data_IF_409536135859
#
_entry.id   IF_409536135859
#
_cell.length_a   1.000
_cell.length_b   1.000
_cell.length_c   1.000
_cell.angle_alpha   90.00
_cell.angle_beta   90.00
_cell.angle_gamma   90.00
#
_symmetry.space_group_name_H-M   'P 1'
#
loop_
_entity.id
_entity.type
_entity.pdbx_description
1 polymer ?
#
# COMPACT_ATOMS: atom_id res chain seq x y z
N UNK A 1 14.81 47.34 19.54
CA UNK A 1 16.07 45.73 19.65
C UNK A 1 16.00 45.72 18.13
N UNK A 2 17.61 46.21 17.77
CA UNK A 2 17.94 46.34 16.56
C UNK A 2 18.10 44.72 15.93
N UNK A 3 18.02 45.05 14.63
CA UNK A 3 18.35 43.55 13.62
C UNK A 3 19.51 43.52 13.22
N UNK A 4 20.65 42.57 13.59
CA UNK A 4 21.99 42.81 13.36
C UNK A 4 21.95 41.98 11.94
N UNK A 5 22.24 42.83 10.85
CA UNK A 5 22.29 41.86 9.33
C UNK A 5 23.84 41.80 9.30
N UNK A 6 24.35 40.63 9.29
CA UNK A 6 25.69 40.08 8.36
C UNK A 6 25.55 39.94 7.20
N UNK A 7 26.81 40.57 6.32
CA UNK A 7 26.96 40.75 5.17
C UNK A 7 27.76 39.77 4.15
N UNK A 8 28.62 39.29 5.44
CA UNK A 8 29.57 38.17 4.80
C UNK A 8 29.15 37.15 4.25
N UNK A 9 29.84 36.38 3.24
CA UNK A 9 29.08 35.19 2.65
C UNK A 9 29.40 33.91 3.93
N UNK A 10 29.95 33.93 4.79
CA UNK A 10 30.40 32.73 5.55
C UNK A 10 30.06 33.17 6.94
N UNK A 11 29.37 32.66 7.74
CA UNK A 11 29.32 32.87 8.95
C UNK A 11 29.61 31.54 9.55
N UNK A 12 30.76 31.61 10.54
CA UNK A 12 31.48 29.69 11.04
C UNK A 12 30.92 29.85 12.76
N UNK A 13 30.05 29.30 12.94
CA UNK A 13 30.42 29.26 14.48
C UNK A 13 31.16 27.77 15.06
N UNK A 14 31.83 28.05 15.96
CA UNK A 14 32.87 26.91 16.79
C UNK A 14 31.82 26.23 17.98
N UNK A 15 30.90 26.73 18.01
CA UNK A 15 29.88 26.01 19.23
C UNK A 15 28.38 26.15 18.92
N UNK A 16 27.96 25.46 19.50
CA UNK A 16 26.35 25.22 18.88
C UNK A 16 25.39 26.28 19.18
N UNK A 17 24.64 26.48 17.80
CA UNK A 17 23.64 27.69 17.60
C UNK A 17 22.13 27.26 18.40
N UNK A 18 21.82 27.42 19.12
CA UNK A 18 20.67 27.31 19.82
C UNK A 18 19.47 28.68 19.37
N UNK A 19 18.77 28.03 18.46
CA UNK A 19 17.44 28.80 18.24
C UNK A 19 16.32 28.67 19.20
N UNK A 20 15.91 29.77 19.62
CA UNK A 20 14.92 29.34 21.28
C UNK A 20 13.59 29.67 20.70
N UNK A 21 13.27 30.23 19.35
CA UNK A 21 12.09 30.51 18.79
C UNK A 21 11.53 29.68 17.66
N UNK A 22 10.60 28.99 17.45
CA UNK A 22 10.08 28.04 16.59
C UNK A 22 9.86 28.63 15.40
N UNK A 23 10.46 28.25 14.63
CA UNK A 23 9.91 28.96 13.08
C UNK A 23 10.75 30.23 12.01
N UNK A 24 12.26 29.92 12.88
CA UNK A 24 12.78 31.01 12.63
C UNK A 24 14.35 30.67 11.25
N UNK A 25 14.75 29.52 11.49
CA UNK A 25 15.20 28.68 11.10
C UNK A 25 15.35 28.94 8.94
N UNK A 26 15.69 29.79 8.27
CA UNK A 26 15.27 29.86 7.44
C UNK A 26 16.48 29.84 6.00
N UNK A 27 16.25 29.11 4.90
CA UNK A 27 17.32 28.82 3.77
C UNK A 27 16.95 29.61 2.90
N UNK A 28 17.12 30.55 2.43
CA UNK A 28 17.01 31.43 0.86
C UNK A 28 15.33 32.33 1.47
N UNK A 29 14.83 32.80 2.36
CA UNK A 29 13.61 33.19 3.05
C UNK A 29 12.76 32.04 2.92
N UNK A 30 12.96 30.42 3.16
CA UNK A 30 11.87 29.50 3.23
C UNK A 30 11.97 28.98 4.88
N UNK A 31 11.19 28.93 5.19
CA UNK A 31 11.53 28.34 6.35
C UNK A 31 11.09 27.08 6.75
N UNK A 32 12.30 26.68 7.55
CA UNK A 32 12.37 25.80 8.19
C UNK A 32 11.60 24.76 9.06
N UNK A 33 10.29 24.19 8.75
CA UNK A 33 8.90 24.11 9.44
C UNK A 33 9.69 22.19 10.11
N UNK A 34 10.13 21.74 9.68
CA UNK A 34 10.19 20.30 10.50
C UNK A 34 10.99 20.78 11.84
N UNK A 35 10.96 19.84 12.89
CA UNK A 35 11.18 19.94 13.90
C UNK A 35 12.21 19.12 14.32
N UNK A 36 13.52 19.07 15.19
CA UNK A 36 14.55 18.66 15.82
C UNK A 36 14.63 16.90 16.11
N UNK A 37 13.09 16.69 16.03
CA UNK A 37 13.09 14.89 15.94
C UNK A 37 12.73 14.86 14.49
N UNK A 38 12.56 15.25 13.36
CA UNK A 38 11.89 14.67 12.52
C UNK A 38 13.37 15.18 11.43
N UNK A 39 13.96 16.33 11.67
CA UNK A 39 15.52 16.43 10.89
C UNK A 39 16.30 15.16 11.37
N UNK A 40 15.76 14.86 12.72
CA UNK A 40 16.88 13.39 13.40
C UNK A 40 16.73 12.17 12.89
N UNK A 41 15.78 11.60 12.14
CA UNK A 41 15.05 10.96 11.87
C UNK A 41 15.76 10.52 10.05
N UNK A 42 16.20 11.82 9.93
CA UNK A 42 16.80 11.67 8.49
C UNK A 42 18.33 10.93 9.00
N UNK A 43 18.66 11.64 10.22
CA UNK A 43 20.40 11.07 10.50
C UNK A 43 20.18 9.57 10.32
N UNK A 44 21.24 9.23 9.37
CA UNK A 44 21.36 7.86 8.94
C UNK A 44 20.46 7.70 7.41
N UNK A 45 19.87 8.26 7.33
CA UNK A 45 18.68 7.68 5.88
C UNK A 45 20.06 8.11 4.59
N UNK A 46 20.43 6.97 3.74
CA UNK A 46 21.39 7.06 2.58
C UNK A 46 20.37 7.19 1.58
N UNK A 47 19.01 7.19 1.74
CA UNK A 47 18.20 6.97 0.46
C UNK A 47 17.78 8.59 -0.18
N UNK A 48 17.95 8.46 -1.86
CA UNK A 48 17.52 9.55 -2.11
C UNK A 48 16.31 10.28 -1.79
N UNK A 49 15.52 11.49 -2.23
CA UNK A 49 14.16 11.85 -2.20
C UNK A 49 13.54 11.17 -2.86
N UNK A 50 14.22 10.83 -4.26
CA UNK A 50 13.20 9.76 -5.22
C UNK A 50 12.79 8.52 -5.11
N UNK A 51 13.91 8.17 -4.12
CA UNK A 51 14.23 6.64 -3.64
C UNK A 51 12.83 6.52 -2.57
N UNK A 52 12.71 7.52 -1.22
CA UNK A 52 12.08 7.55 -0.35
C UNK A 52 10.60 7.87 -0.82
N UNK A 53 10.41 8.87 -2.01
CA UNK A 53 9.24 8.93 -2.68
C UNK A 53 8.62 8.00 -3.28
N UNK A 54 9.75 6.81 -4.43
CA UNK A 54 9.51 6.00 -4.58
C UNK A 54 7.92 4.88 -3.58
N UNK A 55 8.75 4.61 -2.68
CA UNK A 55 7.82 3.84 -2.08
C UNK A 55 6.60 4.15 -1.42
N UNK A 56 6.07 5.20 -1.46
CA UNK A 56 4.81 5.72 -1.42
C UNK A 56 3.75 5.08 -2.45
N UNK A 57 4.58 4.57 -3.66
CA UNK A 57 3.23 3.76 -4.28
C UNK A 57 3.67 2.38 -4.04
N UNK A 58 4.15 1.34 -2.91
CA UNK A 58 4.19 0.48 -3.03
C UNK A 58 3.22 -0.02 -2.48
N UNK A 59 2.36 -1.27 -2.75
CA UNK A 59 1.20 -1.62 -1.82
C UNK A 59 1.69 -2.33 -0.59
N UNK A 60 1.40 -2.01 1.01
CA UNK A 60 1.79 -2.45 1.89
C UNK A 60 0.88 -2.39 2.68
N UNK A 61 -0.27 -2.65 2.68
CA UNK A 61 -1.82 -2.87 3.08
C UNK A 61 -2.70 -3.09 2.05
N UNK A 62 -3.63 -3.81 2.45
CA UNK A 62 -5.10 -3.82 1.88
C UNK A 62 -6.44 -3.62 2.39
N UNK A 63 -7.62 -2.98 1.90
CA UNK A 63 -8.59 -3.47 2.45
C UNK A 63 -9.06 -4.36 1.37
N UNK A 64 -9.91 -5.38 1.93
CA UNK A 64 -10.77 -5.91 1.46
C UNK A 64 -12.16 -6.49 1.79
N UNK A 65 -13.08 -5.83 1.15
CA UNK A 65 -14.72 -6.36 1.31
C UNK A 65 -14.80 -7.51 1.83
N UNK A 66 -15.27 -7.99 2.93
CA UNK A 66 -16.43 -9.45 3.18
C UNK A 66 -17.72 -9.29 3.23
N UNK A 67 -18.23 -7.82 2.52
CA UNK A 67 -20.00 -8.31 2.10
C UNK A 67 -19.59 -8.69 0.54
N UNK A 68 -18.47 -9.46 -0.08
CA UNK A 68 -18.80 -9.95 -1.33
C UNK A 68 -20.47 -10.22 -1.68
N UNK A 69 -20.77 -9.75 -2.61
CA UNK A 69 -22.16 -10.41 -3.18
C UNK A 69 -22.30 -11.58 -4.15
N UNK A 70 -22.62 -12.83 -3.86
CA UNK A 70 -23.27 -13.48 -4.45
C UNK A 70 -24.07 -12.97 -5.95
N UNK A 71 -23.38 -13.85 -7.02
CA UNK A 71 -24.83 -13.65 -8.20
C UNK A 71 -25.81 -14.20 -8.34
N UNK A 72 -27.00 -14.38 -8.76
CA UNK A 72 -27.80 -15.26 -8.85
C UNK A 72 -27.98 -16.61 -9.02
N UNK A 73 -26.61 -16.77 -9.43
CA UNK A 73 -26.74 -18.53 -9.94
C UNK A 73 -25.44 -19.00 -8.74
N UNK A 74 -25.08 -17.89 -7.63
CA UNK A 74 -24.27 -19.01 -6.65
C UNK A 74 -22.17 -19.02 -6.86
N UNK A 75 -22.91 -18.78 -7.97
CA UNK A 75 -21.31 -19.44 -9.00
C UNK A 75 -20.04 -18.12 -8.72
N UNK A 76 -20.29 -17.10 -8.76
CA UNK A 76 -19.36 -16.16 -8.99
C UNK A 76 -19.91 -14.69 -7.51
N UNK A 77 -18.81 -14.38 -7.11
CA UNK A 77 -18.15 -13.42 -6.05
C UNK A 77 -17.62 -12.37 -6.60
N UNK A 78 -17.89 -10.81 -6.51
CA UNK A 78 -17.20 -9.66 -6.61
C UNK A 78 -16.71 -9.28 -5.34
N UNK A 79 -15.43 -9.29 -5.18
CA UNK A 79 -14.42 -9.11 -4.27
C UNK A 79 -13.92 -7.71 -4.29
N UNK A 80 -14.32 -6.26 -4.08
CA UNK A 80 -13.52 -4.73 -3.98
C UNK A 80 -12.13 -5.53 -2.91
N UNK A 81 -11.18 -5.03 -4.32
CA UNK A 81 -9.92 -4.50 -3.22
C UNK A 81 -9.42 -3.07 -3.33
N UNK A 82 -8.83 -2.78 -1.65
CA UNK A 82 -8.45 -1.48 -2.54
C UNK A 82 -6.75 -1.57 -1.97
N UNK A 83 -5.77 -1.00 -2.55
CA UNK A 83 -4.51 -1.28 -2.23
C UNK A 83 -4.42 -0.24 -1.56
N UNK A 84 -3.21 -0.41 -0.64
CA UNK A 84 -3.34 1.14 1.01
C UNK A 84 -1.79 1.11 0.95
N UNK A 85 -1.22 1.86 1.30
CA UNK A 85 0.35 2.24 1.74
C UNK A 85 0.31 1.38 3.64
N UNK A 86 1.55 2.46 4.51
CA UNK A 86 1.76 1.50 5.59
C UNK A 86 0.78 1.66 6.24
N UNK A 87 0.46 3.39 6.09
CA UNK A 87 -0.60 3.91 6.75
C UNK A 87 -2.29 3.80 6.52
N UNK A 88 -2.32 2.77 5.85
CA UNK A 88 -3.95 2.33 5.20
C UNK A 88 -4.58 3.80 4.58
N UNK A 89 -3.38 4.33 4.02
CA UNK A 89 -3.86 5.55 2.80
C UNK A 89 -4.35 4.60 1.87
N UNK A 90 -5.22 5.18 1.03
CA UNK A 90 -5.55 4.36 -0.41
C UNK A 90 -4.14 4.52 -1.54
N UNK A 91 -3.92 3.61 -2.13
CA UNK A 91 -2.58 4.72 -3.21
C UNK A 91 -3.39 5.20 -4.49
N UNK A 92 -2.83 6.38 -5.14
CA UNK A 92 -3.02 7.28 -5.90
C UNK A 92 -2.47 6.92 -7.17
N UNK A 93 -1.97 5.59 -7.31
CA UNK A 93 -1.50 4.94 -8.31
C UNK A 93 -1.17 3.39 -8.62
N UNK A 94 -0.89 2.67 -9.77
CA UNK A 94 -1.14 1.85 -9.94
C UNK A 94 -0.09 0.53 -9.21
N UNK A 95 -0.68 -0.10 -8.27
CA UNK A 95 0.29 -1.13 -7.81
C UNK A 95 -0.03 -2.68 -8.22
N UNK A 96 0.82 -3.47 -7.56
CA UNK A 96 0.45 -5.10 -7.84
C UNK A 96 0.43 -5.50 -6.61
N UNK A 97 0.09 -7.05 -6.69
CA UNK A 97 0.08 -7.92 -5.84
C UNK A 97 0.34 -9.58 -6.39
N UNK A 98 0.42 -10.15 -5.35
CA UNK A 98 -0.18 -11.91 -5.87
C UNK A 98 -1.52 -12.19 -5.36
N UNK A 99 -1.55 -12.96 -5.76
CA UNK A 99 -3.09 -13.53 -5.63
C UNK A 99 -2.77 -15.22 -5.43
N UNK A 100 -3.73 -15.58 -4.55
CA UNK A 100 -4.25 -17.10 -4.69
C UNK A 100 -5.34 -17.34 -3.66
N UNK A 101 -6.18 -18.33 -3.87
CA UNK A 101 -7.18 -18.67 -2.99
C UNK A 101 -6.70 -20.00 -2.33
N UNK A 102 -7.51 -20.34 -1.07
CA UNK A 102 -6.80 -21.06 0.11
C UNK A 102 -8.68 -21.60 0.33
N UNK A 103 -8.65 -22.95 1.64
CA UNK A 103 -9.53 -23.49 1.72
C UNK A 103 -9.79 -22.99 3.26
N UNK A 104 -8.71 -22.62 3.99
CA UNK A 104 -8.28 -22.14 5.22
C UNK A 104 -7.90 -20.59 5.42
N UNK A 105 -8.27 -20.07 6.32
CA UNK A 105 -8.25 -18.94 6.62
C UNK A 105 -6.82 -18.47 7.00
N UNK A 106 -5.52 -19.28 6.99
CA UNK A 106 -4.45 -18.78 6.95
C UNK A 106 -3.27 -19.02 5.83
N UNK A 107 -4.35 -19.62 4.63
CA UNK A 107 -3.72 -19.85 3.38
C UNK A 107 -2.83 -20.48 2.99
N UNK A 108 -2.81 -22.07 4.31
CA UNK A 108 -1.99 -22.70 4.05
C UNK A 108 -2.54 -24.23 2.79
N UNK A 109 -3.26 -24.02 2.32
CA UNK A 109 -4.29 -25.43 1.70
C UNK A 109 -4.32 -24.51 0.50
N UNK A 110 -3.81 -24.29 -0.24
CA UNK A 110 -4.08 -23.60 -1.59
C UNK A 110 -5.21 -24.81 -2.33
N UNK A 111 -6.03 -23.37 -3.27
CA UNK A 111 -7.15 -24.67 -4.15
C UNK A 111 -6.98 -24.29 -5.68
N UNK A 112 -7.09 -25.02 -6.66
CA UNK A 112 -7.29 -24.65 -7.62
C UNK A 112 -8.71 -24.74 -8.13
N UNK A 113 -9.66 -24.31 -7.49
CA UNK A 113 -11.39 -24.64 -7.46
C UNK A 113 -11.82 -23.45 -7.72
N UNK A 114 -11.06 -22.55 -7.90
CA UNK A 114 -11.28 -21.04 -7.75
C UNK A 114 -10.88 -20.12 -8.82
N UNK A 115 -11.50 -19.74 -9.76
CA UNK A 115 -10.49 -18.93 -10.76
C UNK A 115 -10.87 -17.79 -10.30
N UNK A 116 -9.80 -16.95 -10.89
CA UNK A 116 -9.48 -15.38 -10.63
C UNK A 116 -9.88 -14.31 -11.97
N UNK A 117 -10.34 -13.43 -12.24
CA UNK A 117 -10.87 -12.14 -13.16
C UNK A 117 -10.93 -11.02 -12.39
N UNK A 118 -11.25 -10.17 -13.21
CA UNK A 118 -11.92 -8.97 -13.10
C UNK A 118 -12.75 -8.33 -13.65
N UNK A 119 -14.05 -7.93 -13.04
CA UNK A 119 -15.18 -7.42 -13.50
C UNK A 119 -15.37 -6.46 -14.24
N UNK A 120 -14.08 -5.23 -14.36
CA UNK A 120 -14.03 -3.59 -14.78
C UNK A 120 -12.90 -2.95 -14.55
N UNK A 121 -12.76 -3.01 -13.09
CA UNK A 121 -11.51 -2.53 -12.09
C UNK A 121 -10.22 -3.35 -12.25
N UNK A 122 -8.90 -3.02 -12.70
CA UNK A 122 -7.68 -3.59 -12.26
C UNK A 122 -7.91 -4.65 -13.49
N UNK A 123 -6.57 -5.60 -13.50
CA UNK A 123 -6.05 -6.66 -14.28
C UNK A 123 -5.76 -7.52 -13.84
N UNK A 124 -5.80 -8.86 -13.81
CA UNK A 124 -5.84 -10.24 -13.37
C UNK A 124 -4.98 -11.02 -14.63
N UNK A 125 -3.67 -11.25 -14.41
CA UNK A 125 -2.51 -11.98 -15.14
C UNK A 125 -2.31 -13.06 -14.52
N UNK A 126 -2.54 -14.53 -14.81
CA UNK A 126 -2.25 -15.91 -14.42
C UNK A 126 -0.95 -16.23 -14.79
N UNK A 127 -0.37 -16.33 -13.21
CA UNK A 127 1.09 -16.52 -13.38
C UNK A 127 0.83 -18.50 -13.46
N UNK A 128 0.27 -18.84 -13.15
CA UNK A 128 0.10 -20.80 -13.08
C UNK A 128 -1.21 -21.11 -12.88
N UNK A 129 -2.07 -21.65 -14.27
CA UNK A 129 -3.07 -22.22 -14.19
C UNK A 129 -3.94 -22.29 -12.77
N UNK A 130 -4.94 -21.57 -12.73
CA UNK A 130 -5.79 -21.65 -11.29
C UNK A 130 -5.24 -21.45 -9.66
N UNK A 131 -3.94 -21.27 -9.26
CA UNK A 131 -2.92 -20.90 -8.41
C UNK A 131 -2.89 -19.96 -8.10
N UNK A 132 -2.25 -19.02 -9.29
CA UNK A 132 -1.54 -18.03 -8.70
C UNK A 132 -1.69 -17.21 -9.65
N UNK A 133 -2.20 -15.41 -9.08
CA UNK A 133 -2.06 -14.70 -9.81
C UNK A 133 -1.86 -13.30 -9.80
N UNK A 134 -1.13 -12.45 -10.61
CA UNK A 134 -0.51 -11.05 -10.45
C UNK A 134 -1.87 -10.40 -10.71
N UNK A 135 -2.33 -9.71 -9.37
CA UNK A 135 -2.80 -8.36 -9.98
C UNK A 135 -2.52 -7.60 -9.98
N UNK A 136 -2.90 -6.20 -10.57
CA UNK A 136 -2.52 -4.82 -10.88
C UNK A 136 -3.72 -4.23 -10.99
N UNK A 137 -3.62 -3.05 -10.04
CA UNK A 137 -4.79 -2.15 -9.76
C UNK A 137 -4.98 -1.00 -10.97
N UNK A 138 -5.82 -0.45 -10.77
CA UNK A 138 -6.42 1.16 -11.44
C UNK A 138 -5.58 1.78 -11.04
N UNK A 139 -5.54 3.28 -11.20
CA UNK A 139 -4.62 4.41 -11.12
C UNK A 139 -5.23 5.27 -9.75
N UNK A 140 -5.74 4.52 -8.65
CA UNK A 140 -6.58 4.48 -7.64
C UNK A 140 -6.12 3.53 -6.58
N UNK A 141 -5.84 2.85 -6.92
CA UNK A 141 -5.14 1.40 -6.27
C UNK A 141 -6.35 0.13 -6.34
N UNK A 142 -7.67 0.39 -7.22
CA UNK A 142 -8.77 -0.24 -7.24
C UNK A 142 -8.41 -1.83 -8.20
N UNK A 143 -9.13 -2.44 -7.61
CA UNK A 143 -9.28 -3.88 -8.30
C UNK A 143 -10.83 -4.04 -8.06
N UNK A 144 -11.27 -4.76 -8.71
CA UNK A 144 -12.96 -5.16 -8.41
C UNK A 144 -12.44 -7.06 -9.55
N UNK A 145 -11.82 -7.64 -8.03
CA UNK A 145 -11.89 -8.90 -7.89
C UNK A 145 -12.98 -9.95 -8.47
N UNK A 146 -12.97 -10.74 -9.26
CA UNK A 146 -14.21 -11.77 -9.86
C UNK A 146 -13.57 -12.88 -9.39
N UNK A 147 -14.15 -13.93 -8.22
CA UNK A 147 -14.10 -15.23 -8.37
C UNK A 147 -15.17 -16.05 -8.78
N UNK A 148 -14.69 -16.78 -9.58
CA UNK A 148 -15.46 -18.01 -9.92
C UNK A 148 -15.44 -19.65 -9.56
N UNK A 149 -16.28 -20.31 -9.28
CA UNK A 149 -16.33 -21.65 -8.79
C UNK A 149 -17.64 -22.39 -9.29
N UNK A 150 -17.77 -23.92 -9.71
CA UNK A 150 -19.06 -24.36 -9.82
C UNK A 150 -19.43 -25.39 -8.55
N UNK A 151 -18.29 -24.96 -7.42
CA UNK A 151 -18.03 -25.74 -6.00
C UNK A 151 -19.26 -25.18 -5.21
N UNK A 152 -19.96 -25.64 -4.92
CA UNK A 152 -20.74 -25.02 -3.38
C UNK A 152 -19.44 -25.12 -2.06
N UNK A 153 -18.74 -24.31 -2.05
CA UNK A 153 -17.64 -24.62 -0.76
C UNK A 153 -17.46 -23.35 -0.76
N UNK A 154 -16.64 -22.77 0.64
CA UNK A 154 -16.50 -21.73 0.86
C UNK A 154 -14.86 -21.68 0.87
N UNK A 155 -14.19 -19.95 0.25
CA UNK A 155 -13.04 -20.11 0.11
C UNK A 155 -12.19 -18.64 0.67
N UNK A 156 -11.09 -18.79 0.80
CA UNK A 156 -10.47 -17.36 1.21
C UNK A 156 -9.42 -16.95 -0.15
N UNK A 157 -9.52 -15.39 -0.20
CA UNK A 157 -8.48 -14.59 -0.73
C UNK A 157 -7.26 -14.52 0.03
N UNK A 158 -6.19 -14.85 -0.53
CA UNK A 158 -4.50 -14.57 0.08
C UNK A 158 -3.99 -13.64 -1.40
N UNK A 159 -3.80 -12.49 0.00
CA UNK A 159 -2.68 -11.28 -1.35
C UNK A 159 -1.30 -11.11 -0.68
N UNK A 160 -0.40 -11.81 -1.49
CA UNK A 160 0.80 -11.46 -1.29
C UNK A 160 1.37 -9.85 -1.88
N UNK A 161 1.87 -9.26 -0.42
CA UNK A 161 2.00 -7.93 -0.60
C UNK A 161 3.95 -7.68 -0.66
N UNK A 162 4.33 -6.82 -1.62
CA UNK A 162 6.02 -6.50 -1.83
C UNK A 162 7.10 -7.13 -0.68
N UNK A 163 6.11 -6.18 0.81
CA UNK A 163 6.85 -6.70 2.11
C UNK A 163 7.32 -8.14 2.50
N UNK A 164 6.17 -8.98 1.31
CA UNK A 164 6.43 -10.70 1.34
C UNK A 164 5.23 -11.07 2.91
N UNK A 165 4.05 -10.09 3.12
CA UNK A 165 2.83 -10.05 4.27
C UNK A 165 2.18 -10.48 3.30
N UNK A 166 1.60 -11.51 3.95
CA UNK A 166 0.20 -12.07 3.59
C UNK A 166 -1.21 -11.48 3.96
N UNK A 167 -2.09 -11.22 3.61
CA UNK A 167 -2.82 -10.26 3.88
C UNK A 167 -4.56 -11.47 3.87
N UNK A 168 -4.95 -12.14 4.18
CA UNK A 168 -6.26 -12.89 3.33
C UNK A 168 -7.29 -12.13 4.12
N UNK A 169 -8.75 -12.47 3.38
CA UNK A 169 -10.25 -11.74 3.67
C UNK A 169 -10.34 -12.78 5.08
N UNK A 170 -11.21 -11.51 5.69
CA UNK A 170 -11.53 -12.00 7.43
C UNK A 170 -12.54 -12.67 7.61
N UNK A 171 -13.31 -13.51 6.77
CA UNK A 171 -14.21 -14.37 6.62
C UNK A 171 -14.28 -15.25 4.99
N UNK A 172 -14.58 -16.38 5.29
CA UNK A 172 -14.62 -17.32 4.05
C UNK A 172 -15.65 -16.64 3.29
N UNK A 173 -15.82 -16.72 1.96
CA UNK A 173 -16.46 -16.36 0.61
C UNK A 173 -17.16 -17.77 0.30
N UNK A 174 -18.57 -17.68 0.52
CA UNK A 174 -19.21 -18.73 0.62
C UNK A 174 -20.07 -19.12 -1.05
N UNK A 175 -19.48 -19.97 -1.64
CA UNK A 175 -20.37 -20.26 -3.03
C UNK A 175 -21.59 -21.78 -2.95
N UNK A 176 -22.20 -21.23 -3.38
CA UNK A 176 -23.83 -22.00 -3.49
C UNK A 176 -24.25 -23.09 -4.43
#
# INVERSE_FOLDING_TARGET
MGTTHYKKSNIEFDKTVNIKTAGYLQYNSVAITATAAELNILGGVTATAAEINGIDGIPLSVSMSTTAALDEAGDKIVLPIQLQDLNSVDLAVRGSVLAYCSTDANGDSRTTAVTLSTSGDGLVLQLEADKVYQLISESDGDIDLTLETTAAAAYYVNLVLPNGKIQSTTGALTFT
#
